data_IF_357669154235
#
_entry.id   IF_357669154235
#
_cell.length_a   1.000
_cell.length_b   1.000
_cell.length_c   1.000
_cell.angle_alpha   90.00
_cell.angle_beta   90.00
_cell.angle_gamma   90.00
#
_symmetry.space_group_name_H-M   'P 1'
#
loop_
_entity.id
_entity.type
_entity.pdbx_description
1 polymer ?
#
# COMPACT_ATOMS: atom_id res chain seq x y z
N UNK A 1 24.93 -12.68 30.71
CA UNK A 1 23.74 -13.70 29.61
C UNK A 1 21.99 -13.22 30.60
N UNK A 2 21.05 -13.38 29.71
CA UNK A 2 20.09 -13.01 30.43
C UNK A 2 19.57 -14.34 30.87
N UNK A 3 18.52 -13.89 32.12
CA UNK A 3 17.89 -15.02 33.64
C UNK A 3 17.57 -15.71 32.76
N UNK A 4 18.06 -17.50 32.81
CA UNK A 4 17.09 -18.47 32.95
C UNK A 4 16.26 -18.88 33.69
N UNK A 5 14.83 -18.82 33.30
CA UNK A 5 13.80 -19.09 34.58
C UNK A 5 13.26 -20.53 34.20
N UNK A 6 12.64 -21.41 35.08
CA UNK A 6 12.66 -22.45 35.09
C UNK A 6 10.99 -22.61 34.12
N UNK A 7 10.09 -21.71 34.59
CA UNK A 7 8.85 -20.95 33.85
C UNK A 7 9.12 -20.20 33.01
N UNK A 8 8.89 -20.05 31.84
CA UNK A 8 8.55 -18.52 31.09
C UNK A 8 7.40 -18.62 30.58
N UNK A 9 6.55 -17.51 30.49
CA UNK A 9 5.33 -17.56 29.89
C UNK A 9 4.92 -16.81 28.31
N UNK A 10 6.05 -15.96 28.27
CA UNK A 10 6.05 -15.28 26.79
C UNK A 10 7.58 -15.35 26.37
N UNK A 11 8.49 -15.85 27.17
CA UNK A 11 9.88 -16.26 26.27
C UNK A 11 10.38 -17.93 26.54
N UNK A 12 11.21 -17.57 25.46
CA UNK A 12 12.21 -19.16 25.30
C UNK A 12 12.96 -19.07 25.84
N UNK A 13 13.84 -19.88 26.62
CA UNK A 13 15.11 -20.04 27.33
C UNK A 13 15.66 -20.49 26.25
N UNK A 14 16.27 -20.18 25.24
CA UNK A 14 17.17 -19.91 23.70
C UNK A 14 18.55 -21.29 24.83
N UNK A 15 18.99 -22.43 24.33
CA UNK A 15 19.99 -23.01 24.49
C UNK A 15 21.28 -22.17 24.38
N UNK A 16 22.18 -21.19 25.00
CA UNK A 16 23.03 -20.70 25.38
C UNK A 16 24.31 -20.64 25.71
N UNK A 17 25.79 -20.84 25.48
CA UNK A 17 26.65 -20.90 25.97
C UNK A 17 27.30 -19.41 26.77
N UNK A 18 27.13 -18.49 25.93
CA UNK A 18 27.31 -16.98 25.98
C UNK A 18 26.38 -16.06 25.71
N UNK A 19 26.37 -15.03 26.02
CA UNK A 19 25.16 -13.80 25.87
C UNK A 19 25.46 -13.57 24.20
N UNK A 20 26.53 -13.75 23.84
CA UNK A 20 26.28 -13.47 22.06
C UNK A 20 25.39 -14.36 21.42
N UNK A 21 26.13 -15.77 22.15
CA UNK A 21 25.15 -16.79 21.06
C UNK A 21 23.52 -17.04 21.93
N UNK A 22 23.17 -16.00 22.76
CA UNK A 22 21.70 -16.21 23.71
C UNK A 22 21.48 -14.96 22.25
N UNK A 23 21.78 -13.77 22.44
CA UNK A 23 21.47 -12.71 21.46
C UNK A 23 20.94 -12.88 19.74
N UNK A 24 22.38 -13.59 19.59
CA UNK A 24 22.31 -14.42 17.78
C UNK A 24 21.25 -15.13 17.92
N UNK A 25 20.75 -16.29 18.63
CA UNK A 25 19.71 -17.43 18.61
C UNK A 25 18.46 -16.42 18.54
N UNK A 26 18.47 -15.74 19.80
CA UNK A 26 16.69 -15.63 20.09
C UNK A 26 16.57 -13.57 19.51
N UNK A 27 16.96 -13.38 19.32
CA UNK A 27 17.10 -11.86 18.16
C UNK A 27 17.91 -11.54 16.70
N UNK A 28 18.85 -11.82 17.11
CA UNK A 28 19.35 -11.63 15.31
C UNK A 28 18.84 -12.80 14.17
N UNK A 29 18.88 -14.33 14.63
CA UNK A 29 18.57 -15.11 13.79
C UNK A 29 16.83 -14.99 13.31
N UNK A 30 15.92 -14.77 14.28
CA UNK A 30 14.36 -14.48 13.97
C UNK A 30 14.66 -13.17 13.35
N UNK A 31 15.34 -12.07 13.51
CA UNK A 31 15.24 -11.21 12.69
C UNK A 31 15.70 -10.95 11.22
N UNK A 32 16.67 -11.75 11.10
CA UNK A 32 17.06 -12.12 9.46
C UNK A 32 16.45 -12.76 8.93
N UNK A 33 15.90 -13.94 9.69
CA UNK A 33 14.54 -14.69 8.51
C UNK A 33 13.41 -13.93 7.95
N UNK A 34 12.88 -13.08 9.35
CA UNK A 34 11.82 -12.06 8.97
C UNK A 34 12.45 -11.17 7.95
N UNK A 35 13.36 -10.75 7.70
CA UNK A 35 13.84 -9.66 7.03
C UNK A 35 13.75 -10.43 5.74
N UNK A 36 14.59 -12.05 5.73
CA UNK A 36 14.51 -12.43 4.31
C UNK A 36 12.99 -13.32 3.99
N UNK A 37 12.04 -13.21 4.52
CA UNK A 37 10.67 -13.85 4.54
C UNK A 37 10.13 -11.95 3.72
N UNK A 38 10.25 -10.99 4.27
CA UNK A 38 9.39 -10.08 3.69
C UNK A 38 9.96 -9.94 2.45
N UNK A 39 11.85 -10.14 2.17
CA UNK A 39 12.17 -9.82 0.96
C UNK A 39 11.93 -10.45 -0.11
N UNK A 40 11.74 -11.61 0.02
CA UNK A 40 10.71 -12.87 -0.60
C UNK A 40 9.58 -12.96 -1.26
N UNK A 41 8.92 -12.45 0.03
CA UNK A 41 7.39 -12.11 -0.36
C UNK A 41 7.01 -10.94 -1.19
N UNK A 42 7.53 -9.80 -0.75
CA UNK A 42 8.09 -8.56 -1.25
C UNK A 42 8.19 -8.92 -3.16
N UNK A 43 9.20 -9.18 -3.23
CA UNK A 43 10.17 -9.67 -4.34
C UNK A 43 9.74 -10.98 -5.05
N UNK A 44 8.72 -11.82 -4.82
CA UNK A 44 7.99 -12.71 -5.12
C UNK A 44 7.43 -12.59 -6.74
N UNK A 45 7.34 -13.79 -7.60
CA UNK A 45 7.02 -13.25 -8.86
C UNK A 45 5.60 -13.19 -9.13
N UNK A 46 5.10 -13.14 -7.90
CA UNK A 46 3.59 -12.94 -7.96
C UNK A 46 3.05 -11.45 -7.99
N UNK A 47 4.30 -10.90 -7.04
CA UNK A 47 3.94 -9.33 -6.99
C UNK A 47 5.20 -8.64 -7.88
N UNK A 48 5.87 -9.15 -8.62
CA UNK A 48 6.79 -8.79 -9.70
C UNK A 48 5.89 -8.56 -10.96
N UNK A 49 5.10 -9.80 -11.15
CA UNK A 49 3.94 -9.23 -12.16
C UNK A 49 3.05 -8.57 -12.44
N UNK A 50 2.43 -7.88 -10.82
CA UNK A 50 1.86 -7.01 -10.75
C UNK A 50 2.47 -5.55 -10.97
N UNK A 51 3.93 -5.58 -11.42
CA UNK A 51 4.52 -4.24 -11.84
C UNK A 51 4.34 -4.33 -13.20
N UNK A 52 4.10 -5.35 -14.29
CA UNK A 52 3.74 -5.08 -15.63
C UNK A 52 2.58 -4.22 -15.68
N UNK A 53 1.93 -3.39 -15.31
CA UNK A 53 0.57 -2.73 -14.90
C UNK A 53 1.16 -1.03 -15.52
N UNK A 54 2.94 -1.25 -14.90
CA UNK A 54 3.80 -0.05 -15.61
C UNK A 54 3.57 0.35 -17.20
N UNK A 55 3.27 -0.61 -17.85
CA UNK A 55 3.37 -1.08 -19.49
C UNK A 55 1.78 -0.03 -19.31
N UNK A 56 1.14 0.39 -18.82
CA UNK A 56 -0.05 1.42 -18.92
C UNK A 56 0.50 2.81 -19.11
N UNK A 57 2.01 2.95 -18.70
CA UNK A 57 1.99 4.26 -18.30
C UNK A 57 3.28 5.05 -19.74
N UNK A 58 2.42 5.80 -20.81
CA UNK A 58 2.43 6.49 -21.86
C UNK A 58 4.16 6.72 -22.21
N UNK A 59 5.21 6.91 -21.20
CA UNK A 59 6.26 7.13 -21.05
C UNK A 59 7.30 5.61 -21.99
N UNK A 60 6.80 4.70 -20.82
CA UNK A 60 7.47 3.85 -21.24
C UNK A 60 6.81 2.49 -22.00
N UNK A 61 5.42 2.84 -22.18
CA UNK A 61 5.24 1.36 -23.59
C UNK A 61 5.85 2.53 -25.03
N UNK A 62 5.60 3.80 -25.19
CA UNK A 62 6.03 3.91 -26.40
C UNK A 62 7.70 4.17 -26.21
N UNK A 63 8.63 4.66 -25.53
CA UNK A 63 10.15 3.64 -25.59
C UNK A 63 10.26 2.33 -25.80
N UNK A 64 9.63 1.56 -25.03
CA UNK A 64 9.83 0.25 -25.33
C UNK A 64 9.18 0.07 -27.13
N UNK A 65 8.45 0.54 -27.36
CA UNK A 65 7.82 0.25 -28.83
C UNK A 65 8.78 0.65 -30.47
N UNK A 66 9.30 2.07 -29.67
CA UNK A 66 10.39 2.36 -30.52
C UNK A 66 11.66 2.19 -30.75
N UNK A 67 12.08 1.56 -29.46
CA UNK A 67 13.49 1.28 -29.45
C UNK A 67 14.01 -0.47 -29.57
N UNK A 68 12.78 -1.44 -29.46
CA UNK A 68 12.99 -2.94 -29.35
C UNK A 68 12.66 -4.02 -30.22
N UNK A 69 11.46 -3.11 -31.34
CA UNK A 69 10.54 -3.64 -31.85
C UNK A 69 9.69 -5.23 -30.76
N UNK A 70 9.05 -4.34 -30.02
CA UNK A 70 8.36 -5.16 -28.69
C UNK A 70 7.26 -5.43 -29.24
N UNK A 71 6.72 -6.49 -29.97
CA UNK A 71 5.19 -6.42 -30.32
C UNK A 71 4.18 -5.98 -29.70
N UNK A 72 3.35 -4.98 -30.04
CA UNK A 72 1.83 -5.05 -29.66
C UNK A 72 0.90 -5.76 -28.68
N UNK A 73 1.71 -7.12 -29.38
CA UNK A 73 0.91 -8.61 -28.83
C UNK A 73 1.50 -8.83 -27.34
N UNK A 74 2.62 -8.65 -27.33
CA UNK A 74 3.49 -9.28 -26.39
C UNK A 74 3.23 -8.18 -24.94
N UNK A 75 3.24 -6.69 -25.29
CA UNK A 75 2.78 -5.98 -24.21
C UNK A 75 1.36 -6.16 -23.57
N UNK A 76 0.18 -6.51 -24.77
CA UNK A 76 -0.95 -6.76 -24.50
C UNK A 76 -1.34 -8.18 -23.98
N UNK A 77 -0.55 -9.16 -24.09
CA UNK A 77 -0.71 -10.22 -23.27
C UNK A 77 -0.22 -10.17 -21.79
N UNK A 78 1.02 -9.57 -21.23
CA UNK A 78 1.16 -8.90 -20.47
C UNK A 78 0.05 -8.43 -19.45
N UNK A 79 -0.30 -7.14 -20.23
CA UNK A 79 -1.64 -6.54 -18.78
C UNK A 79 -2.63 -7.35 -18.87
N UNK A 80 -3.22 -8.06 -19.66
CA UNK A 80 -3.67 -8.77 -19.82
C UNK A 80 -3.90 -10.10 -18.69
N UNK A 81 -2.45 -10.77 -18.43
CA UNK A 81 -2.38 -11.96 -17.30
C UNK A 81 -2.41 -11.21 -16.09
N UNK A 82 -2.02 -9.68 -16.19
CA UNK A 82 -2.32 -9.77 -14.90
C UNK A 82 -3.70 -8.78 -14.45
N UNK A 83 -4.14 -8.21 -15.68
CA UNK A 83 -5.76 -8.00 -15.13
C UNK A 83 -6.90 -8.73 -14.73
N UNK A 84 -6.55 -9.94 -15.52
CA UNK A 84 -7.11 -11.43 -14.93
C UNK A 84 -7.06 -11.85 -13.43
N UNK A 85 -5.72 -11.50 -12.78
CA UNK A 85 -5.59 -11.25 -11.42
C UNK A 85 -6.51 -10.92 -10.69
N UNK A 86 -6.98 -9.49 -11.12
CA UNK A 86 -7.64 -8.61 -10.54
C UNK A 86 -9.31 -8.51 -11.17
N UNK A 87 -9.33 -9.68 -11.81
CA UNK A 87 -10.97 -9.88 -12.45
C UNK A 87 -11.93 -9.62 -11.19
N UNK A 88 -11.66 -10.25 -9.87
CA UNK A 88 -12.66 -10.00 -9.07
C UNK A 88 -12.95 -8.16 -8.57
N UNK A 89 -12.39 -7.38 -8.81
CA UNK A 89 -12.73 -5.78 -8.59
C UNK A 89 -13.12 -4.99 -9.93
N UNK A 90 -13.55 -6.02 -11.09
CA UNK A 90 -14.55 -5.87 -11.83
C UNK A 90 -16.31 -6.09 -11.83
N UNK A 91 -16.92 -5.60 -12.20
CA UNK A 91 -18.23 -5.98 -11.98
C UNK A 91 -19.07 -6.83 -13.09
N UNK A 92 -18.06 -6.69 -14.26
CA UNK A 92 -17.87 -7.69 -15.71
C UNK A 92 -17.38 -9.15 -15.68
N UNK A 93 -17.76 -9.91 -16.29
CA UNK A 93 -17.20 -11.12 -16.41
C UNK A 93 -15.67 -11.25 -17.17
N UNK A 94 -14.90 -11.94 -16.73
CA UNK A 94 -13.51 -12.49 -16.96
C UNK A 94 -13.16 -12.15 -18.39
N UNK A 95 -14.13 -12.57 -19.02
CA UNK A 95 -13.89 -12.15 -20.73
C UNK A 95 -14.39 -11.21 -21.48
N UNK A 96 -15.56 -10.90 -20.71
CA UNK A 96 -16.18 -9.59 -21.78
C UNK A 96 -15.14 -8.28 -20.97
N UNK A 97 -14.60 -8.82 -19.73
CA UNK A 97 -13.06 -7.54 -19.36
C UNK A 97 -11.76 -8.05 -19.97
N UNK A 98 -11.58 -8.40 -20.39
CA UNK A 98 -10.35 -8.91 -21.78
C UNK A 98 -10.79 -8.23 -23.01
N UNK A 99 -11.40 -8.61 -23.52
CA UNK A 99 -12.19 -8.22 -25.23
C UNK A 99 -12.13 -6.65 -24.64
N UNK A 100 -12.73 -6.31 -23.74
CA UNK A 100 -12.74 -4.14 -23.59
C UNK A 100 -11.22 -4.25 -23.40
N UNK A 101 -10.60 -4.63 -22.66
CA UNK A 101 -9.28 -4.53 -22.33
C UNK A 101 -8.19 -4.36 -23.56
N UNK A 102 -8.27 -5.46 -24.68
CA UNK A 102 -8.00 -5.92 -25.74
C UNK A 102 -7.89 -4.34 -26.75
N UNK A 103 -9.06 -3.61 -26.49
CA UNK A 103 -9.67 -2.77 -27.56
C UNK A 103 -8.99 -1.88 -26.98
N UNK A 104 -9.13 -1.51 -25.81
CA UNK A 104 -8.89 -0.31 -25.29
C UNK A 104 -7.28 -0.13 -25.06
N UNK A 105 -6.46 -0.91 -24.90
CA UNK A 105 -4.86 -0.69 -25.35
C UNK A 105 -4.57 -0.55 -26.09
N UNK A 106 -5.27 -1.04 -27.61
CA UNK A 106 -4.77 -0.83 -28.89
C UNK A 106 -4.99 0.71 -29.03
N UNK A 107 -6.10 1.62 -28.49
CA UNK A 107 -6.54 2.85 -28.79
C UNK A 107 -5.63 3.73 -27.70
N UNK A 108 -5.36 3.17 -26.60
CA UNK A 108 -4.33 3.48 -25.53
C UNK A 108 -3.36 3.75 -26.66
N UNK A 109 -2.31 2.64 -27.00
CA UNK A 109 -1.03 2.70 -27.36
C UNK A 109 -1.58 3.67 -28.65
N UNK A 110 -2.11 3.71 -29.58
CA UNK A 110 -2.57 4.48 -30.57
C UNK A 110 -2.23 5.82 -30.02
N UNK A 111 -3.20 6.34 -28.99
CA UNK A 111 -3.31 8.10 -28.80
C UNK A 111 -1.97 8.58 -28.66
N UNK A 112 -1.07 7.72 -27.53
CA UNK A 112 0.15 8.04 -26.71
C UNK A 112 1.32 8.27 -28.05
N UNK A 113 1.17 7.38 -28.73
CA UNK A 113 2.58 7.31 -30.00
C UNK A 113 2.49 8.49 -30.85
N UNK A 114 0.59 9.16 -30.91
CA UNK A 114 0.99 10.29 -31.98
C UNK A 114 0.96 11.60 -30.83
N UNK A 115 1.22 11.37 -29.97
CA UNK A 115 1.30 12.40 -29.07
C UNK A 115 2.70 13.45 -28.59
N UNK A 116 3.65 14.25 -28.84
CA UNK A 116 4.79 14.67 -28.23
C UNK A 116 5.30 13.99 -26.92
N UNK A 117 6.95 13.36 -26.59
CA UNK A 117 7.24 13.19 -25.96
C UNK A 117 7.14 13.93 -24.24
N UNK A 118 6.93 15.33 -23.88
CA UNK A 118 6.97 16.05 -23.66
C UNK A 118 5.35 16.16 -22.83
N UNK A 119 4.18 15.75 -23.34
CA UNK A 119 2.78 15.38 -23.11
C UNK A 119 2.52 14.51 -23.01
N UNK A 120 3.49 13.27 -22.74
CA UNK A 120 3.35 12.04 -21.93
C UNK A 120 3.23 11.68 -20.80
N UNK A 121 2.53 10.99 -19.72
CA UNK A 121 2.83 10.94 -18.26
C UNK A 121 3.79 10.26 -18.32
N UNK A 122 4.31 10.64 -17.27
CA UNK A 122 5.69 9.18 -16.82
C UNK A 122 5.31 8.58 -15.26
N UNK A 123 4.27 9.24 -14.85
CA UNK A 123 3.83 8.55 -13.70
C UNK A 123 2.67 7.49 -13.84
N UNK A 124 1.86 6.97 -12.85
CA UNK A 124 0.99 6.24 -12.96
C UNK A 124 -0.35 7.22 -12.65
N UNK A 125 0.03 8.19 -12.06
CA UNK A 125 -0.41 9.02 -11.32
C UNK A 125 -1.59 10.23 -12.28
N UNK A 126 -0.37 10.23 -13.03
CA UNK A 126 -0.90 11.64 -14.18
C UNK A 126 -1.30 10.38 -14.93
N UNK A 127 -0.53 9.31 -15.37
CA UNK A 127 -1.38 8.52 -16.46
C UNK A 127 -3.04 8.55 -16.13
N UNK A 128 -3.27 8.12 -14.98
CA UNK A 128 -5.04 8.35 -14.18
C UNK A 128 -5.69 9.31 -14.36
N UNK A 129 -5.03 10.53 -14.70
CA UNK A 129 -5.41 12.09 -14.52
C UNK A 129 -5.83 12.01 -15.55
N UNK A 130 -4.97 12.14 -16.62
CA UNK A 130 -5.17 12.05 -18.48
C UNK A 130 -5.87 10.52 -18.70
N UNK A 131 -6.28 9.76 -18.41
CA UNK A 131 -7.26 8.49 -18.73
C UNK A 131 -8.94 9.07 -18.66
N UNK A 132 -9.37 9.26 -19.88
CA UNK A 132 -10.59 9.75 -19.48
C UNK A 132 -11.74 8.24 -19.63
N UNK A 133 -12.72 8.57 -18.90
CA UNK A 133 -13.63 7.21 -17.96
C UNK A 133 -14.46 6.74 -18.87
N UNK A 134 -14.63 7.61 -19.56
CA UNK A 134 -15.80 7.03 -21.04
C UNK A 134 -14.82 5.68 -22.00
N UNK A 135 -14.04 6.38 -22.36
CA UNK A 135 -13.30 5.52 -23.50
C UNK A 135 -12.54 4.81 -22.96
N UNK A 136 -12.05 4.92 -21.47
CA UNK A 136 -10.72 3.69 -21.32
C UNK A 136 -11.22 3.36 -19.75
N UNK A 137 -12.25 2.83 -19.49
CA UNK A 137 -12.75 2.38 -18.19
C UNK A 137 -11.96 1.47 -17.28
N UNK A 138 -11.48 0.49 -17.96
CA UNK A 138 -10.77 -0.65 -17.93
C UNK A 138 -9.59 -0.43 -17.21
N UNK A 139 -9.09 0.82 -18.28
CA UNK A 139 -7.34 0.72 -17.91
C UNK A 139 -7.61 1.82 -16.81
N UNK A 140 -8.56 2.56 -16.50
CA UNK A 140 -8.20 3.73 -15.79
C UNK A 140 -8.57 2.72 -14.39
N UNK A 141 -9.56 1.62 -14.33
CA UNK A 141 -9.07 0.95 -12.98
C UNK A 141 -7.74 0.20 -12.70
N UNK A 142 -6.97 -0.55 -13.68
CA UNK A 142 -5.71 -1.07 -13.56
C UNK A 142 -4.67 0.31 -13.57
N UNK A 143 -4.96 1.45 -14.19
CA UNK A 143 -4.15 2.44 -13.41
C UNK A 143 -4.50 2.81 -12.01
N UNK A 144 -5.53 2.88 -11.46
CA UNK A 144 -6.21 3.07 -9.84
C UNK A 144 -5.22 2.36 -9.65
N UNK A 145 -5.57 0.55 -10.05
CA UNK A 145 -4.94 -0.14 -8.96
C UNK A 145 -3.06 -0.11 -8.79
N UNK A 146 -2.60 0.35 -10.11
CA UNK A 146 -0.62 0.35 -9.99
C UNK A 146 -0.85 1.79 -8.96
N UNK A 147 -1.56 2.67 -8.84
CA UNK A 147 -1.47 3.78 -8.56
C UNK A 147 -1.75 3.91 -6.55
N UNK A 148 -2.17 2.69 -6.00
CA UNK A 148 -2.84 1.89 -4.85
C UNK A 148 -1.89 1.23 -4.33
N UNK A 149 -0.79 0.54 -5.30
CA UNK A 149 -0.02 -0.57 -4.87
C UNK A 149 0.97 0.19 -4.15
N UNK A 150 1.49 -0.18 -3.22
CA UNK A 150 2.71 0.16 -2.23
C UNK A 150 3.94 0.07 -2.83
N UNK A 151 4.48 1.00 -3.10
CA UNK A 151 5.66 0.96 -4.09
C UNK A 151 6.64 1.33 -3.01
N UNK A 152 6.39 2.10 -1.50
CA UNK A 152 7.23 1.87 -1.11
C UNK A 152 7.00 1.95 0.55
N UNK A 153 7.45 2.11 1.69
CA UNK A 153 7.32 1.68 2.99
C UNK A 153 6.97 3.07 3.76
N UNK A 154 7.62 4.02 2.95
CA UNK A 154 7.67 5.60 3.38
C UNK A 154 6.52 6.20 4.08
N UNK A 155 4.79 5.25 3.51
CA UNK A 155 3.60 5.63 4.30
C UNK A 155 3.94 5.13 5.78
N UNK A 156 4.10 3.94 6.01
CA UNK A 156 4.52 3.04 7.00
C UNK A 156 5.14 3.98 8.26
N UNK A 157 6.60 4.04 7.35
CA UNK A 157 7.80 5.05 8.05
C UNK A 157 7.32 6.77 8.79
N UNK A 158 6.11 7.00 7.88
CA UNK A 158 5.48 8.02 8.37
C UNK A 158 4.54 8.11 9.67
N UNK A 159 4.15 7.05 9.06
CA UNK A 159 3.14 6.86 10.79
C UNK A 159 3.77 5.92 11.63
N UNK A 160 4.74 5.13 11.32
CA UNK A 160 6.01 5.21 12.81
C UNK A 160 6.42 6.29 13.17
N UNK A 161 6.70 7.13 12.80
CA UNK A 161 7.79 8.36 13.44
C UNK A 161 6.60 9.20 14.13
N UNK A 162 5.55 9.42 13.47
CA UNK A 162 4.44 9.85 14.23
C UNK A 162 3.85 9.40 15.46
N UNK A 163 3.79 8.25 15.18
CA UNK A 163 3.57 7.13 16.41
C UNK A 163 5.03 7.02 17.23
N UNK A 164 5.96 7.63 17.23
CA UNK A 164 6.79 7.54 18.02
C UNK A 164 7.08 9.13 18.67
N UNK A 165 7.13 10.06 17.98
CA UNK A 165 6.48 11.29 18.30
C UNK A 165 5.34 11.50 19.75
N UNK A 166 4.34 10.73 19.39
CA UNK A 166 3.21 10.92 19.77
C UNK A 166 3.28 9.88 20.99
N UNK A 167 3.88 8.57 21.07
CA UNK A 167 4.28 8.15 22.20
C UNK A 167 5.48 8.95 23.19
N UNK A 168 6.69 9.35 22.96
CA UNK A 168 7.66 9.69 23.66
C UNK A 168 7.09 11.36 23.87
N UNK A 169 6.17 11.61 23.50
CA UNK A 169 5.60 13.44 24.04
C UNK A 169 4.83 13.22 24.68
N UNK A 170 4.09 12.24 24.67
CA UNK A 170 2.81 11.93 26.28
C UNK A 170 3.44 10.82 27.14
N UNK A 171 4.95 10.84 26.88
CA UNK A 171 5.24 9.66 28.18
C UNK A 171 4.40 8.92 28.77
N UNK A 172 2.77 8.42 28.22
CA UNK A 172 2.37 7.92 29.34
C UNK A 172 2.07 5.81 28.98
N UNK A 173 1.87 5.26 30.26
CA UNK A 173 1.29 3.92 30.21
C UNK A 173 0.02 3.91 29.55
N UNK A 174 -0.32 4.26 28.20
CA UNK A 174 -1.55 4.04 27.43
C UNK A 174 -1.48 2.94 27.02
N UNK A 175 -3.24 2.13 26.63
CA UNK A 175 -3.78 0.78 26.09
C UNK A 175 -3.21 1.32 24.83
N UNK A 176 -3.19 -0.17 24.17
CA UNK A 176 -2.99 0.25 22.57
C UNK A 176 -4.00 0.79 21.76
N UNK A 177 -5.47 0.24 22.13
CA UNK A 177 -6.87 1.07 21.04
C UNK A 177 -6.74 2.90 21.54
N UNK A 178 -6.33 3.10 22.73
CA UNK A 178 -5.94 4.78 22.61
C UNK A 178 -4.90 5.59 21.90
N UNK A 179 -4.16 4.75 21.66
CA UNK A 179 -2.54 5.25 21.13
C UNK A 179 -2.79 4.78 19.25
N UNK A 180 -3.40 3.89 18.83
CA UNK A 180 -3.91 3.47 17.57
C UNK A 180 -4.63 5.13 17.20
N UNK A 181 -5.92 5.34 17.95
CA UNK A 181 -6.87 6.21 17.56
C UNK A 181 -6.20 7.23 17.77
N UNK A 182 -5.51 8.02 18.71
CA UNK A 182 -4.57 9.19 18.59
C UNK A 182 -3.88 9.54 17.47
N UNK A 183 -3.05 8.02 17.14
CA UNK A 183 -2.44 8.32 15.88
C UNK A 183 -2.95 8.91 14.86
N UNK A 184 -4.15 7.78 14.60
CA UNK A 184 -5.43 8.23 13.32
C UNK A 184 -5.76 9.22 13.36
N UNK A 185 -6.13 9.94 14.45
CA UNK A 185 -6.16 11.44 14.23
C UNK A 185 -5.21 12.63 13.82
N UNK A 186 -4.39 12.41 14.51
CA UNK A 186 -2.78 13.19 14.41
C UNK A 186 -2.46 12.92 12.71
N UNK A 187 -2.71 12.03 11.89
CA UNK A 187 -1.86 11.50 10.99
C UNK A 187 -3.22 12.15 9.67
N UNK A 188 -4.43 12.07 10.00
CA UNK A 188 -5.55 12.40 9.34
C UNK A 188 -5.96 13.85 9.58
N UNK A 189 -5.48 14.97 10.16
CA UNK A 189 -5.44 16.12 10.85
C UNK A 189 -6.23 17.35 10.22
N UNK A 190 -5.99 16.60 8.60
CA UNK A 190 -6.60 18.05 7.74
C UNK A 190 -7.50 17.83 7.19
N UNK A 191 -8.48 16.52 7.80
CA UNK A 191 -9.90 16.49 7.59
C UNK A 191 -10.44 17.18 8.44
N UNK A 192 -11.60 18.05 8.02
CA UNK A 192 -12.16 18.80 8.95
C UNK A 192 -13.66 18.06 9.56
N UNK A 193 -12.99 17.84 11.20
CA UNK A 193 -13.86 17.37 12.41
C UNK A 193 -14.63 18.04 12.97
N UNK A 194 -14.43 19.64 12.37
CA UNK A 194 -15.31 20.57 12.98
C UNK A 194 -17.08 20.34 13.07
N UNK A 195 -17.66 19.66 11.70
CA UNK A 195 -18.98 19.27 11.74
C UNK A 195 -19.41 18.18 12.96
N UNK A 196 -18.05 17.35 13.15
CA UNK A 196 -18.25 16.07 14.12
C UNK A 196 -17.78 16.53 15.47
N UNK A 197 -17.58 18.02 15.87
CA UNK A 197 -17.08 18.09 17.19
C UNK A 197 -17.85 17.98 17.86
N UNK A 198 -18.98 18.79 17.90
CA UNK A 198 -20.44 18.81 18.49
C UNK A 198 -20.79 17.15 19.16
N UNK A 199 -21.52 16.40 18.20
CA UNK A 199 -21.51 15.23 18.29
C UNK A 199 -20.72 14.09 18.92
N UNK A 200 -19.27 14.26 19.00
CA UNK A 200 -18.41 13.73 19.91
C UNK A 200 -18.40 14.28 20.98
N UNK A 201 -18.27 15.39 21.38
CA UNK A 201 -19.15 16.11 22.61
C UNK A 201 -19.97 15.25 23.35
N UNK A 202 -21.16 15.02 22.67
CA UNK A 202 -22.48 15.19 22.97
C UNK A 202 -22.51 13.80 23.22
N UNK A 203 -21.52 12.70 22.44
CA UNK A 203 -21.50 11.43 22.90
C UNK A 203 -20.47 11.24 24.15
N UNK A 204 -19.46 11.53 24.13
CA UNK A 204 -18.56 11.93 25.33
C UNK A 204 -19.35 12.24 26.40
N UNK A 205 -20.04 13.60 26.51
CA UNK A 205 -20.37 13.48 27.71
C UNK A 205 -21.84 12.65 27.96
N UNK A 206 -22.25 11.58 27.12
CA UNK A 206 -23.55 10.85 27.77
C UNK A 206 -22.57 9.62 27.92
N UNK A 207 -21.40 9.18 27.56
CA UNK A 207 -20.11 8.29 27.02
C UNK A 207 -20.62 7.45 28.73
N UNK A 208 -20.54 7.94 29.89
CA UNK A 208 -20.20 7.96 31.14
C UNK A 208 -21.04 8.92 32.17
N UNK A 209 -21.39 7.94 33.29
CA UNK A 209 -22.09 8.87 34.83
C UNK A 209 -21.29 9.30 35.23
N UNK A 210 -20.56 10.44 34.58
CA UNK A 210 -19.77 11.46 35.50
C UNK A 210 -20.64 12.04 36.42
N UNK A 211 -19.79 12.23 37.68
CA UNK A 211 -19.81 12.66 39.40
C UNK A 211 -20.06 14.60 38.45
N UNK A 212 -19.60 15.73 37.17
CA UNK A 212 -20.33 17.04 37.06
C UNK A 212 -20.66 16.34 36.12
N UNK A 213 -21.27 17.83 35.56
CA UNK A 213 -22.46 17.47 34.21
C UNK A 213 -21.20 18.57 33.68
N UNK A 214 -21.66 18.39 32.30
CA UNK A 214 -21.02 19.06 31.24
C UNK A 214 -21.49 20.09 30.78
N UNK A 215 -21.23 21.04 31.07
CA UNK A 215 -21.89 22.52 30.48
C UNK A 215 -20.94 22.73 29.29
N UNK A 216 -21.47 22.79 27.89
CA UNK A 216 -20.85 23.36 27.09
C UNK A 216 -20.89 25.10 27.20
#
# INVERSE_FOLDING_TARGET
MPRIAKTQIHRDNYPATDAEQFYLRSTYVPLLDTIKSDITNRLSTKTLEAFDLRLLIPNITVKLNDNDGWDQQKISKRIIAVAKKFSPLFTVSENVMVDMLEGEICLWLHKWKHQPITERPCTALESYMHCDEDMFSTIRKLLQVLATLPVSVASAERSFSTLRRLKTWLRSRMTEDRLSSLCLINVHNKIDLLDLLDHIIDNFANSKNRRLEFVL
#
